data_IF_102186690778
#
_entry.id   IF_102186690778
#
_cell.length_a   1.000
_cell.length_b   1.000
_cell.length_c   1.000
_cell.angle_alpha   90.00
_cell.angle_beta   90.00
_cell.angle_gamma   90.00
#
_symmetry.space_group_name_H-M   'P 1'
#
loop_
_entity.id
_entity.type
_entity.pdbx_description
1 polymer ?
#
# COMPACT_ATOMS: atom_id res chain seq x y z
N UNK A 1 20.12 60.52 -41.62
CA UNK A 1 19.02 59.64 -40.97
C UNK A 1 19.47 58.51 -40.00
N UNK A 2 19.34 58.25 -38.90
CA UNK A 2 19.56 56.80 -38.52
C UNK A 2 18.69 56.38 -37.92
N UNK A 3 18.09 55.66 -38.08
CA UNK A 3 16.76 54.57 -37.52
C UNK A 3 17.38 54.01 -36.74
N UNK A 4 17.53 54.01 -35.66
CA UNK A 4 17.64 53.32 -34.42
C UNK A 4 16.44 52.15 -34.19
N UNK A 5 16.28 50.94 -34.33
CA UNK A 5 14.99 49.96 -34.28
C UNK A 5 15.45 49.56 -32.88
N UNK A 6 15.05 49.84 -31.68
CA UNK A 6 15.05 48.97 -30.10
C UNK A 6 13.87 47.62 -30.98
N UNK A 7 14.83 46.87 -30.44
CA UNK A 7 14.00 45.18 -30.37
C UNK A 7 14.03 44.96 -28.98
N UNK A 8 13.11 45.09 -28.64
CA UNK A 8 12.91 44.59 -26.94
C UNK A 8 12.67 43.54 -27.06
N UNK A 9 13.36 42.53 -26.70
CA UNK A 9 13.42 40.86 -26.07
C UNK A 9 12.44 40.90 -24.89
N UNK A 10 11.32 40.75 -25.33
CA UNK A 10 10.60 40.10 -24.18
C UNK A 10 10.84 38.80 -23.60
N UNK A 11 12.32 38.04 -22.64
CA UNK A 11 12.01 37.12 -22.20
C UNK A 11 10.79 36.77 -21.29
N UNK A 12 10.34 35.65 -22.17
CA UNK A 12 8.89 34.86 -21.28
C UNK A 12 9.95 34.09 -20.52
N UNK A 13 9.71 34.48 -19.44
CA UNK A 13 10.35 33.11 -18.21
C UNK A 13 8.84 32.05 -18.36
N UNK A 14 9.39 31.12 -18.80
CA UNK A 14 8.58 29.63 -19.22
C UNK A 14 8.63 29.21 -17.44
N UNK A 15 7.76 29.96 -16.64
CA UNK A 15 7.98 28.77 -15.04
C UNK A 15 7.40 26.77 -15.71
N UNK A 16 8.66 26.54 -15.82
CA UNK A 16 8.47 24.97 -16.04
C UNK A 16 8.07 24.60 -14.73
N UNK A 17 6.78 24.39 -14.28
CA UNK A 17 6.45 23.71 -13.06
C UNK A 17 6.56 22.35 -13.45
N UNK A 18 7.82 21.58 -12.97
CA UNK A 18 8.22 20.13 -12.64
C UNK A 18 7.05 19.54 -12.03
N UNK A 19 6.50 19.04 -12.04
CA UNK A 19 5.62 18.23 -11.23
C UNK A 19 6.57 17.37 -10.11
N UNK A 20 6.80 17.79 -9.08
CA UNK A 20 7.46 16.74 -7.70
C UNK A 20 7.00 15.92 -8.04
N UNK A 21 7.45 14.43 -8.72
CA UNK A 21 7.63 13.43 -8.88
C UNK A 21 7.96 13.06 -7.19
N UNK A 22 6.78 12.71 -6.47
CA UNK A 22 8.28 12.23 -4.94
C UNK A 22 8.43 11.03 -5.14
N UNK A 23 9.51 10.97 -5.05
CA UNK A 23 10.48 10.12 -5.18
C UNK A 23 9.89 9.11 -3.99
N UNK A 24 9.28 7.98 -4.58
CA UNK A 24 8.19 6.70 -3.62
C UNK A 24 9.35 6.34 -2.78
N UNK A 25 9.61 6.46 -1.36
CA UNK A 25 10.74 6.15 -0.64
C UNK A 25 10.77 4.64 -0.61
N UNK A 26 11.90 4.14 -0.01
CA UNK A 26 12.29 2.26 0.07
C UNK A 26 11.39 2.12 0.87
N UNK A 27 10.90 2.86 2.02
CA UNK A 27 9.48 2.07 2.71
C UNK A 27 8.19 2.96 2.11
N UNK A 28 6.97 2.23 3.00
CA UNK A 28 6.10 2.79 2.89
C UNK A 28 5.59 3.82 3.93
N UNK A 29 4.79 4.63 3.92
CA UNK A 29 3.82 5.44 4.75
C UNK A 29 2.89 4.65 5.32
N UNK A 30 2.58 5.44 6.36
CA UNK A 30 1.33 5.15 6.89
C UNK A 30 0.15 5.51 6.68
N UNK A 31 -0.17 6.51 5.39
CA UNK A 31 -1.13 6.91 4.76
C UNK A 31 -1.29 5.79 3.45
N UNK A 32 -0.31 5.81 2.84
CA UNK A 32 -0.08 4.56 1.94
C UNK A 32 -0.57 3.22 2.14
N UNK A 33 -0.22 2.80 3.67
CA UNK A 33 -0.81 1.50 4.21
C UNK A 33 -2.04 2.01 4.27
N UNK A 34 -2.95 2.71 5.02
CA UNK A 34 -4.61 2.99 5.00
C UNK A 34 -4.85 2.98 3.55
N UNK A 35 -4.21 3.62 2.61
CA UNK A 35 -5.17 3.31 1.59
C UNK A 35 -4.84 2.05 0.51
N UNK A 36 -3.79 1.13 1.04
CA UNK A 36 -4.05 -0.67 0.73
C UNK A 36 -5.35 -1.05 1.55
N UNK A 37 -5.07 -1.02 2.60
CA UNK A 37 -6.51 -1.36 3.30
C UNK A 37 -7.55 -1.22 2.74
N UNK A 38 -8.02 0.28 2.71
CA UNK A 38 -9.39 0.67 1.82
C UNK A 38 -9.56 0.10 0.30
N UNK A 39 -8.55 0.02 -0.27
CA UNK A 39 -8.39 -0.46 -1.61
C UNK A 39 -8.63 -2.31 -1.32
N UNK A 40 -8.21 -3.07 -0.64
CA UNK A 40 -8.28 -4.36 -0.21
C UNK A 40 -9.76 -4.70 0.42
N UNK A 41 -10.08 -4.06 1.36
CA UNK A 41 -11.71 -3.93 2.03
C UNK A 41 -12.45 -3.78 0.95
N UNK A 42 -12.29 -2.69 -0.27
CA UNK A 42 -13.43 -2.55 -1.49
C UNK A 42 -13.56 -4.15 -2.75
N UNK A 43 -11.97 -4.23 -2.42
CA UNK A 43 -12.29 -5.49 -3.24
C UNK A 43 -12.44 -6.84 -2.99
N UNK A 44 -12.45 -6.97 -1.83
CA UNK A 44 -13.73 -8.37 -0.84
C UNK A 44 -14.71 -8.01 -0.69
N UNK A 45 -15.64 -6.90 -0.86
CA UNK A 45 -16.81 -6.32 -1.21
C UNK A 45 -17.23 -6.62 -2.29
N UNK A 46 -16.92 -6.52 -3.13
CA UNK A 46 -16.93 -6.82 -4.69
C UNK A 46 -16.85 -8.25 -5.25
N UNK A 47 -16.14 -9.14 -4.86
CA UNK A 47 -15.70 -10.24 -4.85
C UNK A 47 -14.22 -10.77 -3.56
N UNK A 48 -14.71 -11.17 -3.06
CA UNK A 48 -14.11 -12.42 -1.98
C UNK A 48 -12.66 -12.95 -2.73
N UNK A 49 -13.59 -13.86 -3.41
CA UNK A 49 -12.47 -14.93 -3.59
C UNK A 49 -11.45 -14.78 -4.42
N UNK A 50 -12.03 -14.05 -5.15
CA UNK A 50 -10.98 -13.49 -6.50
C UNK A 50 -9.78 -12.52 -5.55
N UNK A 51 -10.56 -11.62 -4.65
CA UNK A 51 -9.87 -10.66 -3.90
C UNK A 51 -8.55 -11.22 -2.86
N UNK A 52 -8.76 -12.73 -2.40
CA UNK A 52 -7.91 -13.56 -1.99
C UNK A 52 -6.65 -14.16 -2.70
N UNK A 53 -7.47 -14.55 -3.84
CA UNK A 53 -6.45 -14.62 -4.83
C UNK A 53 -5.14 -13.85 -5.57
N UNK A 54 -5.67 -12.78 -5.56
CA UNK A 54 -4.80 -11.78 -6.21
C UNK A 54 -4.26 -11.33 -4.88
N UNK A 55 -4.00 -11.11 -3.93
CA UNK A 55 -3.45 -10.99 -2.36
C UNK A 55 -2.69 -12.17 -2.56
N UNK A 56 -2.97 -13.05 -2.67
CA UNK A 56 -1.83 -14.63 -1.93
C UNK A 56 -0.71 -14.44 -3.30
N UNK A 57 -1.28 -14.02 -4.66
CA UNK A 57 -0.23 -14.06 -5.56
C UNK A 57 0.78 -12.58 -5.51
N UNK A 58 0.31 -11.63 -4.51
CA UNK A 58 0.80 -10.02 -5.02
C UNK A 58 0.08 -9.53 -6.14
N UNK A 59 -0.70 -9.93 -6.75
CA UNK A 59 -1.60 -9.64 -8.17
C UNK A 59 -2.28 -8.54 -7.50
N UNK A 60 -2.53 -7.26 -8.52
CA UNK A 60 -4.04 -6.39 -8.54
C UNK A 60 -3.27 -5.24 -7.94
N UNK A 61 -1.99 -4.86 -7.68
CA UNK A 61 -1.57 -3.71 -6.80
C UNK A 61 -1.89 -4.20 -5.19
N UNK A 62 -1.92 -5.05 -4.47
CA UNK A 62 -1.76 -5.90 -3.31
C UNK A 62 -0.23 -5.94 -3.08
N UNK A 63 0.46 -5.89 -3.49
CA UNK A 63 1.85 -5.56 -3.38
C UNK A 63 2.74 -4.20 -3.21
N UNK A 64 3.36 -3.87 -3.00
CA UNK A 64 3.69 -2.59 -3.08
C UNK A 64 5.11 -2.24 -1.80
N UNK A 65 6.31 -2.77 -2.48
CA UNK A 65 7.57 -2.14 -1.56
C UNK A 65 7.12 -3.48 -0.11
N UNK A 66 7.22 -2.39 0.92
CA UNK A 66 6.87 -3.28 1.86
C UNK A 66 5.44 -3.21 2.96
N UNK A 67 4.61 -2.81 2.02
CA UNK A 67 3.00 -2.52 2.32
C UNK A 67 2.75 -3.66 1.17
N UNK A 68 1.71 -4.11 2.21
CA UNK A 68 0.99 -5.44 1.95
C UNK A 68 -0.52 -5.91 2.62
N UNK A 69 -1.76 -5.95 2.29
CA UNK A 69 -2.79 -6.68 2.88
C UNK A 69 -2.41 -8.11 3.39
N UNK A 70 -3.13 -8.48 4.64
CA UNK A 70 -3.24 -9.72 4.85
C UNK A 70 -4.85 -9.59 5.31
N UNK A 71 -5.16 -10.81 5.20
CA UNK A 71 -7.12 -11.03 5.66
C UNK A 71 -7.09 -12.39 6.66
N UNK A 72 -7.77 -12.48 7.31
CA UNK A 72 -8.50 -13.30 8.44
C UNK A 72 -9.70 -13.61 8.58
N UNK A 73 -9.98 -14.59 8.84
CA UNK A 73 -11.25 -14.93 8.98
C UNK A 73 -11.67 -14.50 10.50
N UNK A 74 -13.03 -14.11 10.75
CA UNK A 74 -13.37 -13.38 12.01
C UNK A 74 -13.88 -14.51 13.16
N UNK A 75 -14.53 -15.66 12.19
CA UNK A 75 -15.24 -16.55 13.09
C UNK A 75 -14.02 -17.39 13.88
N UNK A 76 -12.83 -17.83 13.05
CA UNK A 76 -11.77 -19.07 13.83
C UNK A 76 -10.61 -18.02 13.84
N UNK A 77 -10.48 -16.33 13.48
CA UNK A 77 -8.74 -15.90 13.21
C UNK A 77 -7.99 -16.29 12.58
N UNK A 78 -8.41 -17.60 11.62
CA UNK A 78 -7.58 -18.22 10.31
C UNK A 78 -6.88 -17.28 9.48
N UNK A 79 -5.79 -17.04 9.21
CA UNK A 79 -5.36 -15.87 8.25
C UNK A 79 -5.67 -16.56 6.83
N UNK A 80 -6.15 -15.97 5.81
CA UNK A 80 -6.44 -16.63 4.48
C UNK A 80 -5.67 -15.92 3.71
N UNK A 81 -5.06 -15.11 3.06
CA UNK A 81 -4.58 -14.55 2.38
C UNK A 81 -3.16 -13.28 3.11
N UNK A 82 -2.25 -13.45 2.38
CA UNK A 82 -0.99 -12.38 2.83
C UNK A 82 -0.09 -12.41 1.33
N UNK A 83 0.30 -11.42 1.39
CA UNK A 83 0.87 -11.12 -0.54
C UNK A 83 2.47 -11.10 -0.36
N UNK A 84 3.27 -11.13 0.81
CA UNK A 84 4.19 -11.37 1.27
C UNK A 84 4.97 -12.35 1.44
N UNK A 85 5.69 -13.35 0.48
CA UNK A 85 6.40 -14.40 0.49
C UNK A 85 7.05 -14.60 1.66
N UNK A 86 7.50 -13.55 2.22
CA UNK A 86 7.79 -14.40 3.91
C UNK A 86 7.39 -14.48 5.03
N UNK A 87 5.25 -13.89 4.50
CA UNK A 87 4.86 -14.08 5.62
C UNK A 87 3.54 -15.23 4.83
N UNK A 88 4.04 -16.21 3.82
CA UNK A 88 3.05 -17.38 3.30
C UNK A 88 3.37 -17.98 4.35
N UNK A 89 4.23 -18.43 5.56
CA UNK A 89 3.98 -19.20 6.64
C UNK A 89 3.48 -19.16 7.60
N UNK A 90 2.16 -18.14 7.44
CA UNK A 90 1.14 -18.18 8.63
C UNK A 90 -0.47 -18.00 8.18
N UNK A 91 -0.20 -18.43 6.51
CA UNK A 91 -1.37 -18.59 6.01
C UNK A 91 -2.10 -20.36 6.85
N UNK A 92 -3.53 -20.08 7.25
CA UNK A 92 -4.06 -21.06 7.39
C UNK A 92 -3.91 -21.33 9.26
N UNK A 93 -2.92 -20.05 10.21
CA UNK A 93 -2.00 -20.03 11.42
C UNK A 93 -3.81 -18.97 12.16
N UNK A 94 -3.76 -19.06 13.28
CA UNK A 94 -4.16 -18.20 13.98
C UNK A 94 -3.91 -16.97 14.14
N UNK A 95 -4.64 -15.76 13.80
CA UNK A 95 -3.56 -14.45 13.93
C UNK A 95 -3.55 -14.42 15.14
N UNK A 96 -4.68 -14.04 16.33
CA UNK A 96 -4.23 -14.25 17.57
C UNK A 96 -3.18 -15.34 18.26
N UNK A 97 -2.47 -16.25 17.50
CA UNK A 97 -1.08 -16.55 17.93
C UNK A 97 0.23 -15.97 17.63
N UNK A 98 -0.07 -14.78 16.59
CA UNK A 98 1.18 -13.82 15.94
C UNK A 98 1.65 -13.47 17.44
N UNK A 99 3.12 -13.47 16.86
CA UNK A 99 4.45 -13.05 17.88
C UNK A 99 5.43 -12.12 17.05
N UNK A 100 5.99 -11.32 17.35
CA UNK A 100 6.82 -10.39 17.40
C UNK A 100 8.50 -11.09 17.08
N UNK A 101 9.40 -10.28 16.82
CA UNK A 101 10.36 -10.91 16.53
C UNK A 101 11.27 -11.10 17.75
N UNK A 102 10.67 -10.38 19.18
CA UNK A 102 11.47 -10.08 20.72
C UNK A 102 10.49 -11.20 21.40
N UNK A 103 9.30 -12.01 20.90
CA UNK A 103 8.34 -12.72 21.34
C UNK A 103 7.05 -11.92 22.03
N UNK A 104 6.96 -10.94 21.99
CA UNK A 104 5.75 -10.19 22.10
C UNK A 104 4.71 -10.47 21.31
N UNK A 105 3.39 -11.24 22.10
CA UNK A 105 2.02 -11.51 21.57
C UNK A 105 1.44 -10.23 20.72
N UNK A 106 1.15 -9.81 19.49
CA UNK A 106 0.50 -8.88 19.01
C UNK A 106 -0.87 -9.37 18.56
N UNK A 107 -0.79 -10.46 17.90
CA UNK A 107 -1.80 -10.30 17.01
C UNK A 107 -3.30 -10.36 17.93
N UNK A 108 -3.81 -10.51 19.15
CA UNK A 108 -4.89 -10.53 20.13
C UNK A 108 -5.42 -8.64 19.81
N UNK A 109 -4.21 -8.14 19.56
CA UNK A 109 -4.72 -6.67 19.70
C UNK A 109 -5.52 -6.57 18.12
N UNK A 110 -4.85 -7.17 17.10
CA UNK A 110 -4.99 -6.94 15.68
C UNK A 110 -6.70 -7.38 15.68
N UNK A 111 -6.87 -8.94 16.24
CA UNK A 111 -8.31 -9.39 15.82
C UNK A 111 -9.19 -8.16 16.50
N UNK A 112 -8.88 -8.03 17.73
CA UNK A 112 -9.86 -7.57 18.52
C UNK A 112 -10.23 -5.65 17.62
N UNK A 113 -8.99 -5.25 16.84
CA UNK A 113 -9.27 -4.06 15.99
C UNK A 113 -10.20 -4.42 14.83
N UNK A 114 -10.11 -5.91 14.60
CA UNK A 114 -11.40 -5.83 13.01
C UNK A 114 -12.70 -6.31 13.59
N UNK A 115 -13.05 -6.55 14.64
CA UNK A 115 -14.78 -6.56 15.61
C UNK A 115 -15.20 -5.03 15.22
#
# INVERSE_FOLDING_TARGET
MICRLMIAAASAAVLVISPMAFAQGQFGTADEAKAMLVKAAGAMKADKTKTLDLINKGEGGFLDRDIYPFCFELSDGKILAVASNNAKQFLGTDIRALKDATGKVYGPELYAAAQ
#
